data_IF_639106657029
#
_entry.id   IF_639106657029
#
_cell.length_a   1.000
_cell.length_b   1.000
_cell.length_c   1.000
_cell.angle_alpha   90.00
_cell.angle_beta   90.00
_cell.angle_gamma   90.00
#
_symmetry.space_group_name_H-M   'P 1'
#
loop_
_entity.id
_entity.type
_entity.pdbx_description
1 polymer ?
#
# COMPACT_ATOMS: atom_id res chain seq x y z
N UNK A 1 -7.12 27.92 9.02
CA UNK A 1 -7.88 27.02 7.82
C UNK A 1 -8.48 25.72 8.71
N UNK A 2 -9.86 26.02 8.77
CA UNK A 2 -10.46 24.40 9.19
C UNK A 2 -10.40 23.49 7.98
N UNK A 3 -10.48 22.09 8.87
CA UNK A 3 -9.76 21.09 7.92
C UNK A 3 -11.39 20.61 6.78
N UNK A 4 -12.91 21.22 7.36
CA UNK A 4 -13.89 20.72 6.66
C UNK A 4 -13.69 20.77 5.23
N UNK A 5 -13.98 21.89 5.20
CA UNK A 5 -13.81 22.87 3.59
C UNK A 5 -13.00 22.28 2.80
N UNK A 6 -11.70 21.83 2.92
CA UNK A 6 -10.75 21.43 2.02
C UNK A 6 -10.73 19.69 1.98
N UNK A 7 -11.36 19.24 2.86
CA UNK A 7 -11.83 17.34 2.95
C UNK A 7 -13.35 17.30 1.94
N UNK A 8 -14.16 18.30 2.15
CA UNK A 8 -15.37 18.45 1.38
C UNK A 8 -15.13 18.48 0.06
N UNK A 9 -14.21 19.44 -0.73
CA UNK A 9 -13.63 19.41 -1.80
C UNK A 9 -12.74 18.64 -2.25
N UNK A 10 -11.89 17.66 -1.31
CA UNK A 10 -11.14 16.64 -2.28
C UNK A 10 -12.23 15.30 -2.16
N UNK A 11 -13.24 15.82 -1.62
CA UNK A 11 -14.35 14.47 -1.79
C UNK A 11 -14.66 14.81 -2.90
N UNK A 12 -15.75 16.05 -3.18
CA UNK A 12 -15.74 16.08 -4.53
C UNK A 12 -15.06 16.10 -5.73
N UNK A 13 -13.83 16.03 -5.70
CA UNK A 13 -12.56 15.73 -6.44
C UNK A 13 -12.58 14.22 -7.20
N UNK A 14 -12.55 14.05 -5.99
CA UNK A 14 -12.53 12.42 -5.70
C UNK A 14 -13.87 11.70 -6.15
N UNK A 15 -14.97 12.14 -6.29
CA UNK A 15 -15.94 11.47 -6.31
C UNK A 15 -15.92 10.75 -7.91
N UNK A 16 -15.45 10.26 -8.71
CA UNK A 16 -15.84 9.56 -9.79
C UNK A 16 -14.57 8.58 -9.39
N UNK A 17 -13.66 8.19 -8.47
CA UNK A 17 -13.14 7.10 -7.66
C UNK A 17 -13.92 6.01 -8.10
N UNK A 18 -13.50 4.67 -8.50
CA UNK A 18 -14.26 3.58 -8.57
C UNK A 18 -13.99 2.07 -7.36
N UNK A 19 -14.75 1.56 -7.25
CA UNK A 19 -14.21 0.15 -6.54
C UNK A 19 -12.95 -0.42 -6.87
N UNK A 20 -12.35 -0.11 -6.06
CA UNK A 20 -10.57 -0.72 -6.68
C UNK A 20 -9.64 0.82 -7.28
N UNK A 21 -8.30 0.61 -7.32
CA UNK A 21 -7.30 1.75 -7.51
C UNK A 21 -7.99 2.74 -9.28
N UNK A 22 -8.32 3.53 -9.20
CA UNK A 22 -8.76 4.57 -9.83
C UNK A 22 -7.31 5.41 -10.16
N UNK A 23 -7.11 5.49 -11.45
CA UNK A 23 -6.00 6.36 -11.88
C UNK A 23 -6.62 7.60 -12.33
N UNK A 24 -5.35 8.80 -11.73
CA UNK A 24 -6.16 10.06 -11.86
C UNK A 24 -5.67 10.66 -13.56
N UNK A 25 -4.91 10.05 -13.98
CA UNK A 25 -4.10 10.59 -15.28
C UNK A 25 -2.96 11.31 -14.64
N UNK A 26 -2.75 11.75 -13.13
CA UNK A 26 -1.84 12.48 -12.67
C UNK A 26 -0.64 11.34 -12.32
N UNK A 27 0.40 11.43 -12.81
CA UNK A 27 1.65 10.35 -12.32
C UNK A 27 1.59 10.43 -10.83
N UNK A 28 1.48 8.80 -10.29
CA UNK A 28 1.78 8.27 -9.12
C UNK A 28 0.77 8.56 -8.06
N UNK A 29 -0.39 9.08 -8.83
CA UNK A 29 -1.61 9.94 -7.81
C UNK A 29 -2.33 8.70 -8.32
N UNK A 30 -2.97 8.27 -7.49
CA UNK A 30 -4.30 7.31 -7.33
C UNK A 30 -5.80 7.50 -6.30
N UNK A 31 -6.84 7.16 -6.98
CA UNK A 31 -7.96 7.30 -5.92
C UNK A 31 -8.54 5.59 -5.89
N UNK A 32 -8.56 5.82 -4.71
CA UNK A 32 -9.91 4.13 -3.96
C UNK A 32 -11.17 4.62 -3.84
N UNK A 33 -12.55 4.21 -3.78
CA UNK A 33 -13.66 3.95 -3.25
C UNK A 33 -14.16 2.28 -3.25
N UNK A 34 -14.39 2.50 -1.88
CA UNK A 34 -14.67 0.99 -1.55
C UNK A 34 -16.42 0.94 -0.77
N UNK A 35 -16.97 0.29 -1.75
CA UNK A 35 -18.50 0.07 -1.05
C UNK A 35 -18.82 -1.42 -0.72
N UNK A 36 -18.42 -2.26 0.05
CA UNK A 36 -18.54 -3.49 0.74
C UNK A 36 -17.88 -3.46 2.03
N UNK A 37 -18.47 -3.71 2.98
CA UNK A 37 -18.21 -3.27 4.42
C UNK A 37 -16.75 -4.42 4.64
N UNK A 38 -16.91 -5.71 3.82
CA UNK A 38 -16.51 -6.70 4.07
C UNK A 38 -15.05 -7.21 3.00
N UNK A 39 -15.04 -6.20 2.32
CA UNK A 39 -13.73 -6.79 1.07
C UNK A 39 -12.76 -6.56 1.33
N UNK A 40 -12.08 -7.39 2.29
CA UNK A 40 -10.61 -7.79 2.26
C UNK A 40 -9.89 -7.45 1.22
N UNK A 41 -8.88 -6.25 1.29
CA UNK A 41 -8.28 -6.04 0.07
C UNK A 41 -6.66 -6.64 0.04
N UNK A 42 -6.39 -7.43 -0.22
CA UNK A 42 -5.33 -8.62 0.22
C UNK A 42 -4.59 -8.39 -0.76
N UNK A 43 -3.24 -7.61 -0.57
CA UNK A 43 -2.55 -7.16 -1.64
C UNK A 43 -1.26 -7.24 -1.01
N UNK A 44 0.15 -7.00 -1.76
CA UNK A 44 1.16 -6.41 -1.94
C UNK A 44 0.94 -4.77 -2.00
N UNK A 45 0.89 -3.80 -1.03
CA UNK A 45 1.26 -2.36 -0.92
C UNK A 45 2.53 -1.61 -1.08
N UNK A 46 2.57 -1.16 -2.08
CA UNK A 46 3.73 -0.25 -2.67
C UNK A 46 3.72 0.66 -1.45
N UNK A 47 5.05 1.35 -1.48
CA UNK A 47 5.45 2.53 -0.65
C UNK A 47 4.44 3.50 -0.85
N UNK A 48 3.78 4.13 0.12
CA UNK A 48 2.83 5.68 -0.68
C UNK A 48 2.51 6.23 0.48
N UNK A 49 2.78 7.40 0.22
CA UNK A 49 1.09 8.25 1.10
C UNK A 49 -0.34 7.82 1.28
N UNK A 50 -1.32 7.46 2.25
CA UNK A 50 -2.54 7.40 1.45
C UNK A 50 -3.11 8.43 2.41
N UNK A 51 -4.19 9.07 1.95
CA UNK A 51 -4.60 9.95 2.62
C UNK A 51 -6.70 9.81 2.55
N UNK A 52 -7.50 9.67 4.22
CA UNK A 52 -8.53 9.34 3.60
C UNK A 52 -9.69 10.31 3.95
N UNK A 53 -10.25 10.74 3.19
CA UNK A 53 -11.32 11.46 2.71
C UNK A 53 -12.26 11.11 3.42
N UNK A 54 -13.24 9.79 3.60
CA UNK A 54 -14.21 9.02 3.74
C UNK A 54 -14.46 7.81 4.72
N UNK A 55 -14.88 7.57 5.73
CA UNK A 55 -15.37 6.31 5.98
C UNK A 55 -14.22 5.63 7.01
N UNK A 56 -13.26 4.80 7.02
CA UNK A 56 -12.20 4.11 7.55
C UNK A 56 -11.70 3.09 6.87
N UNK A 57 -10.70 2.31 7.76
CA UNK A 57 -9.97 1.36 7.14
C UNK A 57 -9.20 0.63 8.36
N UNK A 58 -8.89 -0.73 8.28
CA UNK A 58 -8.47 -1.36 8.74
C UNK A 58 -7.28 -2.25 8.40
N UNK A 59 -5.75 -1.94 8.35
CA UNK A 59 -4.93 -2.76 7.48
C UNK A 59 -3.73 -3.52 8.55
N UNK A 60 -4.17 -5.17 8.54
CA UNK A 60 -3.30 -6.11 8.78
C UNK A 60 -2.23 -5.97 8.38
N UNK A 61 -0.80 -6.37 8.80
CA UNK A 61 0.04 -6.17 8.80
C UNK A 61 1.23 -7.36 9.64
N UNK A 62 1.53 -8.42 8.84
CA UNK A 62 1.73 -9.32 9.99
C UNK A 62 1.24 -9.74 11.08
N UNK A 63 1.14 -9.60 12.27
CA UNK A 63 0.86 -10.06 13.54
C UNK A 63 -0.34 -8.36 13.81
N UNK A 64 -0.11 -7.21 13.95
CA UNK A 64 -1.04 -5.75 13.93
C UNK A 64 -1.44 -5.63 12.98
N UNK A 65 -2.43 -4.32 13.44
CA UNK A 65 -4.02 -4.50 12.92
C UNK A 65 -3.90 -2.93 13.34
N UNK A 66 -4.04 -1.89 11.95
CA UNK A 66 -4.04 -0.24 12.20
C UNK A 66 -5.03 0.10 11.76
N UNK A 67 -5.78 0.65 12.67
CA UNK A 67 -7.22 1.14 12.15
C UNK A 67 -6.88 2.96 12.33
N UNK A 68 -7.21 2.81 10.80
CA UNK A 68 -7.42 4.37 10.81
C UNK A 68 -8.73 5.53 9.90
N UNK A 69 -8.68 6.60 10.11
CA UNK A 69 -10.05 6.92 10.16
C UNK A 69 -9.90 8.38 8.89
N UNK A 70 -10.87 9.67 8.89
CA UNK A 70 -10.90 10.83 8.05
C UNK A 70 -9.93 11.53 8.49
N UNK A 71 -9.55 12.60 8.14
CA UNK A 71 -8.75 13.43 8.90
C UNK A 71 -6.97 13.12 9.05
N UNK A 72 -6.77 11.45 8.82
CA UNK A 72 -5.80 10.73 8.79
C UNK A 72 -5.08 10.72 7.49
N UNK A 73 -4.03 10.57 7.57
CA UNK A 73 -3.04 9.87 6.62
C UNK A 73 -2.17 8.63 7.05
N UNK A 74 -1.67 8.09 5.92
CA UNK A 74 -0.43 6.70 6.58
C UNK A 74 0.26 6.68 5.55
N UNK A 75 1.84 6.91 5.68
CA UNK A 75 2.95 6.41 5.05
C UNK A 75 3.26 5.02 5.20
N UNK A 76 3.48 4.02 4.35
CA UNK A 76 4.27 3.44 4.11
C UNK A 76 5.97 3.13 3.48
N UNK A 77 6.70 2.55 3.60
CA UNK A 77 8.14 3.04 3.62
C UNK A 77 8.58 1.97 2.72
N UNK A 78 8.18 0.38 2.69
CA UNK A 78 8.09 -0.70 1.87
C UNK A 78 6.86 -0.98 1.43
N UNK A 79 7.61 -2.37 0.41
CA UNK A 79 6.55 -3.16 -0.08
C UNK A 79 6.35 -4.18 1.13
N UNK A 80 4.56 -4.03 1.48
CA UNK A 80 3.92 -5.09 2.88
C UNK A 80 2.90 -5.67 2.14
N UNK A 81 3.28 -7.15 2.31
CA UNK A 81 1.90 -8.08 2.06
C UNK A 81 0.90 -7.97 3.06
N UNK A 82 -0.28 -6.96 3.16
CA UNK A 82 -1.25 -6.63 3.92
C UNK A 82 -3.09 -7.30 3.88
N UNK A 83 -3.34 -7.00 4.90
CA UNK A 83 -4.69 -7.20 4.13
C UNK A 83 -5.42 -6.51 5.02
N UNK A 84 -6.28 -5.34 4.13
CA UNK A 84 -7.23 -4.10 4.15
C UNK A 84 -8.64 -4.37 4.28
N UNK A 85 -9.19 -3.85 5.42
CA UNK A 85 -10.86 -3.96 5.15
C UNK A 85 -11.47 -2.73 5.50
N UNK A 86 -11.59 -2.07 4.43
CA UNK A 86 -12.61 -0.56 4.26
C UNK A 86 -14.07 -0.79 4.80
N UNK A 87 -14.32 0.22 5.78
CA UNK A 87 -15.79 0.30 5.87
C UNK A 87 -16.45 1.59 5.53
N UNK A 88 -17.72 2.15 5.67
CA UNK A 88 -18.42 3.19 4.94
C UNK A 88 -18.40 3.78 6.41
N UNK A 89 -18.68 5.40 5.88
CA UNK A 89 -18.82 6.37 6.83
C UNK A 89 -20.35 6.22 7.78
N UNK A 90 -20.94 7.25 8.75
CA UNK A 90 -21.77 6.85 10.11
C UNK A 90 -23.05 7.03 8.90
N UNK A 91 -22.69 7.56 7.34
CA UNK A 91 -24.28 7.78 6.86
C UNK A 91 -24.29 7.10 6.08
N UNK A 92 -23.80 5.38 5.58
CA UNK A 92 -23.85 4.69 4.74
C UNK A 92 -22.87 5.17 3.30
N UNK A 93 -22.05 6.18 3.48
CA UNK A 93 -21.27 6.43 2.30
C UNK A 93 -20.02 5.44 1.80
N UNK A 94 -19.87 5.40 1.24
CA UNK A 94 -18.80 4.18 0.82
C UNK A 94 -17.33 4.91 1.43
N UNK A 95 -16.35 3.86 1.58
CA UNK A 95 -14.93 4.22 1.83
C UNK A 95 -13.93 5.26 0.68
N UNK A 96 -13.41 6.44 0.71
CA UNK A 96 -12.75 7.22 -0.18
C UNK A 96 -11.50 7.43 0.47
N UNK A 97 -10.88 7.43 -0.81
CA UNK A 97 -8.71 7.81 -0.13
C UNK A 97 -8.50 7.89 -1.52
N UNK A 98 -7.17 9.17 -1.02
CA UNK A 98 -6.50 9.03 -2.25
C UNK A 98 -4.84 8.82 -1.94
N UNK A 99 -4.26 8.44 -2.69
CA UNK A 99 -2.75 8.09 -2.99
C UNK A 99 -1.58 8.51 -3.45
N UNK A 100 -0.47 8.84 -3.15
CA UNK A 100 0.66 8.80 -3.80
C UNK A 100 1.52 7.80 -3.52
N UNK A 101 2.29 7.10 -4.48
CA UNK A 101 2.84 6.30 -4.93
C UNK A 101 4.44 6.83 -4.20
N UNK A 102 4.97 6.79 -3.31
CA UNK A 102 6.70 6.90 -3.09
C UNK A 102 7.57 6.14 -4.10
N UNK A 103 8.45 6.99 -4.48
CA UNK A 103 9.65 6.39 -5.14
C UNK A 103 11.11 7.53 -4.45
N UNK A 104 11.59 6.36 -3.92
CA UNK A 104 13.29 7.15 -2.88
C UNK A 104 13.86 8.17 -3.48
N UNK A 105 14.07 8.25 -5.46
CA UNK A 105 14.52 9.62 -5.94
C UNK A 105 14.03 10.77 -5.74
N UNK A 106 12.59 11.00 -5.61
CA UNK A 106 11.94 12.34 -5.86
C UNK A 106 12.23 12.69 -4.47
N UNK A 107 12.24 11.57 -3.09
CA UNK A 107 12.24 12.16 -2.03
C UNK A 107 13.90 12.40 -1.67
N UNK A 108 14.80 12.00 -2.26
CA UNK A 108 16.30 12.61 -2.31
C UNK A 108 16.30 13.61 -2.80
N UNK A 109 15.61 13.78 -4.48
CA UNK A 109 15.66 14.91 -4.69
C UNK A 109 15.36 16.54 -3.79
N UNK A 110 13.98 15.83 -2.70
CA UNK A 110 13.53 17.07 -1.94
C UNK A 110 14.48 17.39 -0.98
N UNK A 111 15.36 16.33 -0.21
CA UNK A 111 16.24 16.39 0.73
C UNK A 111 17.69 17.03 0.38
N UNK A 112 17.94 16.85 -0.94
CA UNK A 112 19.09 17.76 -1.20
C UNK A 112 18.92 19.06 -1.02
N UNK A 113 17.81 19.60 -0.83
CA UNK A 113 17.45 20.91 -0.78
C UNK A 113 17.61 21.54 0.71
N UNK A 114 16.95 20.47 1.47
CA UNK A 114 16.88 20.88 2.70
C UNK A 114 18.10 20.64 4.01
N UNK A 115 17.80 21.34 5.01
CA UNK A 115 19.24 21.18 5.80
C UNK A 115 19.12 19.62 6.27
N UNK A 116 20.67 19.14 6.58
CA UNK A 116 20.73 17.82 7.62
C UNK A 116 20.21 17.83 8.53
N UNK A 117 18.98 17.09 8.73
CA UNK A 117 18.65 16.94 10.51
C UNK A 117 19.36 15.56 10.72
N UNK A 118 19.55 15.11 11.78
CA UNK A 118 19.66 13.80 12.63
C UNK A 118 18.35 12.76 12.37
N UNK A 119 18.89 12.11 11.61
CA UNK A 119 17.72 10.74 11.93
C UNK A 119 17.58 10.53 13.27
N UNK A 120 16.03 10.29 13.66
CA UNK A 120 16.08 9.61 15.20
C UNK A 120 15.46 8.03 14.78
N UNK A 121 16.12 7.74 15.70
CA UNK A 121 16.36 5.99 15.48
C UNK A 121 14.82 4.86 16.05
N UNK A 122 13.87 5.99 14.75
CA UNK A 122 12.59 5.08 14.89
C UNK A 122 12.46 3.81 13.97
N UNK A 123 11.73 2.42 14.49
CA UNK A 123 11.55 1.30 13.55
C UNK A 123 10.40 1.21 13.03
N UNK A 124 9.90 0.93 12.07
CA UNK A 124 9.11 0.32 11.11
C UNK A 124 8.47 0.56 9.79
N UNK A 125 7.77 0.17 9.11
CA UNK A 125 7.20 0.33 7.96
C UNK A 125 6.44 0.79 7.36
N UNK A 126 5.19 1.32 8.83
CA UNK A 126 3.66 2.10 8.58
C UNK A 126 3.75 2.51 9.82
N UNK A 127 3.41 3.85 9.72
CA UNK A 127 2.81 4.91 10.23
C UNK A 127 1.52 5.70 9.79
N UNK A 128 0.96 6.01 10.89
CA UNK A 128 -0.55 6.73 10.69
C UNK A 128 -0.40 8.64 11.96
N UNK A 129 -0.72 9.08 11.26
CA UNK A 129 -0.72 10.97 11.56
C UNK A 129 -1.92 11.29 10.95
N UNK A 130 -2.48 12.72 12.13
CA UNK A 130 -3.41 13.60 11.46
C UNK A 130 -2.74 14.73 10.65
N UNK A 131 -3.75 14.72 9.39
CA UNK A 131 -3.60 15.72 9.09
C UNK A 131 -3.33 17.00 8.98
N UNK A 132 -2.77 18.15 8.54
CA UNK A 132 -2.60 19.33 8.50
C UNK A 132 -3.28 20.31 7.15
N UNK A 133 -4.00 21.42 7.96
CA UNK A 133 -4.36 22.55 6.72
C UNK A 133 -3.26 22.41 5.24
N UNK A 134 -2.37 22.63 5.79
CA UNK A 134 -1.35 22.78 4.36
C UNK A 134 -1.34 21.64 4.08
N UNK A 135 -0.71 20.55 4.27
CA UNK A 135 -0.82 19.08 3.71
C UNK A 135 -2.20 18.83 2.83
N UNK A 136 -3.42 19.22 3.27
CA UNK A 136 -4.91 19.00 2.73
C UNK A 136 -5.00 20.01 1.34
N UNK A 137 -4.04 21.63 1.52
CA UNK A 137 -4.17 22.34 0.58
C UNK A 137 -3.49 22.09 -0.56
N UNK A 138 -2.42 21.42 -0.32
CA UNK A 138 -1.52 20.41 -1.65
C UNK A 138 -1.93 19.64 -2.29
N UNK A 139 -3.20 18.64 -1.46
CA UNK A 139 -3.79 17.72 -1.80
C UNK A 139 -5.16 17.95 -2.70
N UNK A 140 -5.61 19.09 -2.06
CA UNK A 140 -6.81 19.54 -3.33
C UNK A 140 -5.86 20.64 -4.80
N UNK A 141 -4.97 21.11 -4.84
CA UNK A 141 -4.29 21.72 -5.80
C UNK A 141 -3.22 20.53 -6.71
N UNK A 142 -3.18 19.01 -5.96
CA UNK A 142 -2.74 17.95 -6.89
C UNK A 142 -3.89 17.27 -7.43
N UNK A 143 -5.24 17.58 -7.04
CA UNK A 143 -6.71 16.86 -7.66
C UNK A 143 -6.61 17.60 -8.86
N UNK A 144 -7.20 18.98 -8.16
CA UNK A 144 -7.51 20.02 -9.28
C UNK A 144 -6.63 19.92 -10.51
N UNK A 145 -5.74 18.92 -11.05
CA UNK A 145 -5.14 18.99 -11.86
C UNK A 145 -5.81 17.74 -12.96
N UNK A 146 -6.78 17.51 -12.19
CA UNK A 146 -7.82 16.17 -13.37
C UNK A 146 -8.17 16.84 -14.28
N UNK A 147 -8.62 18.47 -13.74
CA UNK A 147 -9.58 19.31 -14.75
C UNK A 147 -8.60 19.99 -15.11
N UNK A 148 -7.97 20.16 -15.72
CA UNK A 148 -6.72 20.73 -16.86
C UNK A 148 -5.37 19.84 -16.85
N UNK A 149 -5.52 18.61 -17.81
CA UNK A 149 -4.64 17.74 -18.19
C UNK A 149 -3.35 18.37 -18.60
N UNK A 150 -3.67 19.40 -19.22
CA UNK A 150 -2.39 20.32 -19.69
C UNK A 150 -1.43 20.25 -18.56
N UNK A 151 -1.85 21.03 -17.56
CA UNK A 151 -1.07 21.42 -16.60
C UNK A 151 -0.11 20.58 -16.04
N UNK A 152 -0.75 18.88 -15.99
CA UNK A 152 0.07 17.91 -15.23
C UNK A 152 1.47 17.78 -15.73
N UNK A 153 1.63 17.67 -16.68
CA UNK A 153 3.08 17.62 -16.61
C UNK A 153 4.30 18.91 -16.24
N UNK A 154 3.47 20.25 -15.95
CA UNK A 154 4.25 21.08 -15.35
C UNK A 154 4.16 21.45 -13.93
N UNK A 155 3.11 21.29 -13.48
CA UNK A 155 2.46 21.01 -11.86
C UNK A 155 2.48 20.36 -11.12
N UNK A 156 2.23 19.04 -11.60
CA UNK A 156 2.13 18.00 -10.58
C UNK A 156 3.29 17.56 -9.87
N UNK A 157 4.33 17.44 -10.55
CA UNK A 157 5.95 17.51 -9.74
C UNK A 157 6.19 18.09 -8.34
N UNK A 158 5.61 19.67 -8.81
CA UNK A 158 5.21 20.62 -7.84
C UNK A 158 4.39 20.55 -6.74
N UNK A 159 3.71 19.98 -6.93
CA UNK A 159 2.64 19.83 -6.16
C UNK A 159 3.08 18.73 -4.76
N UNK A 160 3.53 17.30 -6.10
CA UNK A 160 4.14 16.19 -4.84
C UNK A 160 5.30 16.77 -4.20
N UNK A 161 5.85 17.39 -4.65
CA UNK A 161 7.22 18.10 -3.76
C UNK A 161 6.86 18.40 -2.64
N UNK A 162 5.90 19.30 -2.93
CA UNK A 162 4.57 20.16 -1.38
C UNK A 162 4.60 19.34 -0.72
N UNK A 163 3.82 18.10 -1.47
CA UNK A 163 3.31 17.11 0.03
C UNK A 163 4.02 16.28 0.64
N UNK A 164 5.22 15.94 -0.29
CA UNK A 164 6.59 15.04 0.39
C UNK A 164 7.13 15.88 1.35
N UNK A 165 7.04 17.25 1.34
CA UNK A 165 7.85 17.81 2.32
C UNK A 165 7.12 18.10 3.54
N UNK A 166 5.84 18.18 3.31
CA UNK A 166 4.58 18.33 4.79
C UNK A 166 4.61 16.59 5.14
N UNK A 167 4.49 15.59 4.71
CA UNK A 167 5.07 14.96 5.36
C UNK A 167 6.52 14.80 5.68
N UNK A 168 7.21 15.30 5.30
CA UNK A 168 9.30 15.12 5.90
C UNK A 168 9.10 16.03 7.19
N UNK A 169 8.00 17.06 7.14
CA UNK A 169 8.46 18.00 8.53
C UNK A 169 7.01 17.10 9.70
N UNK A 170 6.37 16.53 9.13
CA UNK A 170 5.19 15.54 10.27
C UNK A 170 5.86 14.38 10.67
N UNK A 171 5.39 13.78 11.23
CA UNK A 171 5.89 12.71 12.05
C UNK A 171 6.26 11.47 11.36
N UNK A 172 5.89 11.52 10.01
CA UNK A 172 6.69 10.28 9.31
C UNK A 172 7.86 10.87 8.60
N UNK A 173 8.78 12.18 9.21
CA UNK A 173 9.81 12.93 8.09
C UNK A 173 10.71 11.85 8.43
N UNK A 174 10.90 10.89 9.60
CA UNK A 174 11.93 9.99 9.57
C UNK A 174 12.11 8.70 8.56
N UNK A 175 11.10 8.57 8.03
CA UNK A 175 10.51 7.35 7.07
C UNK A 175 10.96 7.44 6.34
N UNK A 176 10.51 8.82 5.12
CA UNK A 176 10.76 9.31 4.09
C UNK A 176 12.50 9.42 4.26
N UNK A 177 12.74 10.19 5.09
CA UNK A 177 14.69 10.15 4.67
C UNK A 177 15.32 8.51 4.83
N UNK A 178 14.77 7.57 5.73
CA UNK A 178 15.54 6.27 5.52
C UNK A 178 15.24 6.10 4.03
N UNK A 179 13.95 6.00 3.46
CA UNK A 179 13.52 5.28 2.49
C UNK A 179 14.59 6.22 1.04
N UNK A 180 14.87 7.25 1.24
CA UNK A 180 15.55 8.14 0.26
C UNK A 180 17.25 7.49 0.59
N UNK A 181 18.11 7.40 2.07
CA UNK A 181 19.18 7.20 2.33
C UNK A 181 19.92 6.28 2.36
N UNK A 182 21.10 6.17 1.21
CA UNK A 182 21.12 4.89 1.35
C UNK A 182 22.01 4.15 2.15
N UNK A 183 22.40 2.97 2.67
CA UNK A 183 22.85 2.36 3.87
C UNK A 183 22.16 2.14 4.94
N UNK A 184 20.41 3.17 5.06
CA UNK A 184 20.36 2.75 6.20
C UNK A 184 19.30 1.50 6.28
N UNK A 185 19.04 1.16 7.77
CA UNK A 185 18.84 -0.40 7.70
C UNK A 185 17.47 -0.43 7.04
N UNK A 186 16.59 0.76 7.41
CA UNK A 186 15.36 0.65 6.53
C UNK A 186 15.29 0.51 5.02
N UNK A 187 16.44 1.00 4.23
CA UNK A 187 16.62 0.83 3.29
C UNK A 187 17.28 -0.49 2.60
N UNK A 188 18.30 -1.22 3.29
CA UNK A 188 18.63 -2.56 3.27
C UNK A 188 17.92 -3.45 3.14
N UNK A 189 16.66 -3.02 4.38
CA UNK A 189 15.55 -4.20 4.26
C UNK A 189 14.51 -3.61 3.32
N UNK A 190 14.67 -2.69 3.05
CA UNK A 190 13.98 -2.29 1.39
C UNK A 190 14.40 -3.24 0.17
N UNK A 191 15.98 -3.39 -0.06
CA UNK A 191 16.13 -3.65 -1.17
C UNK A 191 16.35 -5.59 -0.76
N UNK A 192 16.35 -6.03 0.38
CA UNK A 192 16.15 -7.76 0.36
C UNK A 192 14.71 -8.09 0.42
N UNK A 193 13.27 -6.78 0.63
CA UNK A 193 11.90 -6.86 0.26
C UNK A 193 11.99 -6.83 -1.58
N UNK A 194 12.59 -6.10 -1.95
CA UNK A 194 12.78 -6.02 -3.55
C UNK A 194 12.72 -6.81 -4.02
N UNK A 195 14.06 -7.74 -3.64
CA UNK A 195 14.62 -8.74 -4.12
C UNK A 195 13.34 -10.07 -3.71
N UNK A 196 13.05 -10.47 -2.69
CA UNK A 196 12.09 -11.83 -2.68
C UNK A 196 10.97 -11.37 -3.32
N UNK A 197 9.75 -9.58 -3.49
CA UNK A 197 9.33 -9.62 -4.43
C UNK A 197 9.66 -10.07 -6.01
N UNK A 198 10.40 -9.63 -6.48
CA UNK A 198 11.06 -10.09 -7.34
C UNK A 198 11.50 -11.93 -8.07
N UNK A 199 11.78 -12.51 -6.94
CA UNK A 199 12.17 -13.76 -7.15
C UNK A 199 11.36 -14.40 -6.06
N UNK A 200 9.98 -14.41 -5.73
CA UNK A 200 9.34 -14.51 -4.98
C UNK A 200 8.52 -16.01 -5.04
N UNK A 201 8.83 -16.91 -6.02
CA UNK A 201 8.21 -18.01 -6.52
C UNK A 201 9.86 -19.38 -6.43
N UNK A 202 11.20 -18.46 -6.41
CA UNK A 202 12.30 -18.72 -5.94
C UNK A 202 12.65 -19.22 -4.76
N UNK A 203 13.16 -20.38 -4.61
CA UNK A 203 14.09 -20.79 -2.78
C UNK A 203 14.90 -19.72 -2.86
N UNK A 204 15.16 -19.29 -1.45
CA UNK A 204 16.46 -18.34 -1.23
C UNK A 204 17.08 -18.80 0.03
N UNK A 205 18.10 -18.49 0.40
CA UNK A 205 18.70 -18.35 1.31
C UNK A 205 18.86 -17.14 2.45
N UNK A 206 18.27 -17.19 3.54
CA UNK A 206 18.28 -16.16 4.09
C UNK A 206 20.07 -15.56 4.18
N UNK A 207 20.67 -16.32 4.52
CA UNK A 207 21.95 -16.28 4.71
C UNK A 207 22.54 -14.65 3.39
N UNK A 208 22.56 -15.69 2.28
CA UNK A 208 22.70 -14.72 0.94
C UNK A 208 22.11 -13.37 1.01
N UNK A 209 20.99 -13.17 1.76
CA UNK A 209 20.10 -12.08 1.46
C UNK A 209 20.64 -11.19 2.30
N UNK A 210 21.11 -11.40 3.93
CA UNK A 210 21.74 -10.84 4.88
C UNK A 210 23.19 -10.40 4.40
N UNK A 211 23.76 -10.89 3.53
CA UNK A 211 25.37 -11.02 3.14
C UNK A 211 25.01 -10.31 1.91
N UNK A 212 24.51 -9.96 1.26
CA UNK A 212 24.05 -8.74 0.17
C UNK A 212 23.60 -7.17 1.21
N UNK A 213 23.15 -7.46 2.08
CA UNK A 213 22.52 -6.10 2.95
C UNK A 213 23.88 -6.18 4.07
N UNK A 214 24.80 -6.52 3.69
CA UNK A 214 26.28 -6.47 4.60
C UNK A 214 25.82 -6.66 6.31
N UNK A 215 24.71 -7.56 6.50
CA UNK A 215 24.08 -8.02 8.03
C UNK A 215 24.68 -9.26 8.13
N UNK A 216 24.63 -9.57 9.57
CA UNK A 216 24.58 -10.72 10.32
C UNK A 216 23.29 -11.34 9.89
N UNK A 217 23.19 -12.88 10.03
CA UNK A 217 21.51 -13.20 9.68
C UNK A 217 20.41 -13.03 11.42
N UNK A 218 21.00 -12.87 12.18
CA UNK A 218 20.42 -12.74 13.16
C UNK A 218 20.12 -11.18 13.18
N UNK A 219 21.04 -10.55 13.01
CA UNK A 219 20.07 -8.51 12.95
C UNK A 219 19.61 -8.65 11.61
N UNK A 220 20.05 -9.53 10.23
CA UNK A 220 18.78 -9.18 8.87
C UNK A 220 17.43 -9.72 10.09
N UNK A 221 17.31 -10.92 10.22
CA UNK A 221 15.74 -11.30 10.99
C UNK A 221 14.92 -10.06 11.91
N UNK A 222 15.98 -9.64 13.12
CA UNK A 222 15.58 -8.94 13.67
C UNK A 222 14.75 -7.74 13.07
N UNK A 223 16.07 -6.92 11.99
CA UNK A 223 15.82 -5.74 11.26
C UNK A 223 14.37 -6.04 10.76
N UNK A 224 14.44 -7.31 9.49
CA UNK A 224 13.44 -7.22 8.71
C UNK A 224 11.99 -7.71 9.28
N UNK A 225 12.53 -8.36 10.87
CA UNK A 225 10.87 -8.38 11.63
C UNK A 225 10.43 -7.10 12.30
N UNK A 226 11.45 -5.95 12.29
CA UNK A 226 10.85 -5.02 13.40
C UNK A 226 9.94 -4.23 12.13
N UNK A 227 11.01 -4.14 10.94
CA UNK A 227 10.49 -3.50 9.59
C UNK A 227 9.01 -4.05 9.23
N UNK A 228 8.77 -5.24 8.54
CA UNK A 228 7.60 -6.03 8.31
C UNK A 228 6.67 -6.88 9.30
N UNK A 229 7.08 -6.80 10.48
CA UNK A 229 6.53 -7.75 11.84
C UNK A 229 6.48 -8.96 10.84
N UNK A 230 6.81 -9.26 9.96
CA UNK A 230 7.05 -10.72 9.58
C UNK A 230 8.91 -11.49 9.65
N UNK A 231 9.18 -12.84 9.29
CA UNK A 231 10.38 -13.23 9.21
C UNK A 231 10.59 -13.41 7.49
N UNK A 232 11.61 -13.51 6.66
CA UNK A 232 11.57 -13.57 5.24
C UNK A 232 10.97 -14.58 4.90
N UNK A 233 11.05 -15.55 5.32
CA UNK A 233 10.10 -17.10 4.65
C UNK A 233 9.00 -16.58 4.39
N UNK A 234 8.17 -16.00 6.22
CA UNK A 234 6.85 -15.56 6.44
C UNK A 234 6.06 -14.73 4.88
N UNK A 235 7.08 -13.56 4.81
CA UNK A 235 6.98 -12.38 4.00
C UNK A 235 7.30 -12.98 2.91
N UNK A 236 7.70 -14.17 2.21
CA UNK A 236 7.99 -14.81 0.91
C UNK A 236 6.39 -15.52 0.61
N UNK A 237 5.96 -16.68 1.88
CA UNK A 237 4.75 -16.92 1.83
C UNK A 237 3.61 -15.93 1.83
N UNK A 238 3.60 -15.17 1.67
CA UNK A 238 2.39 -13.90 1.81
C UNK A 238 2.23 -13.60 0.50
N UNK A 239 3.68 -13.37 -0.07
CA UNK A 239 3.73 -12.66 -1.06
C UNK A 239 3.15 -13.75 -2.36
N UNK A 240 3.79 -15.20 -2.32
CA UNK A 240 3.18 -16.16 -3.15
C UNK A 240 1.75 -16.64 -3.07
N UNK A 241 1.24 -16.13 -1.97
CA UNK A 241 -0.18 -16.44 -1.78
C UNK A 241 -1.20 -15.37 -2.24
N UNK A 242 -0.88 -13.92 -2.48
CA UNK A 242 -1.46 -12.93 -3.28
C UNK A 242 -1.00 -12.95 -4.66
N UNK A 243 -0.02 -13.25 -4.70
CA UNK A 243 -0.08 -13.77 -6.40
C UNK A 243 -0.98 -14.86 -7.10
N UNK A 244 -0.68 -16.19 -5.81
CA UNK A 244 -1.62 -17.29 -6.14
C UNK A 244 -3.04 -16.62 -6.56
N UNK A 245 -3.46 -16.02 -5.75
CA UNK A 245 -4.86 -14.98 -5.26
C UNK A 245 -5.54 -14.46 -6.77
N UNK A 246 -4.52 -13.66 -7.46
CA UNK A 246 -4.59 -12.85 -8.14
C UNK A 246 -4.60 -13.69 -9.71
N UNK A 247 -3.82 -14.45 -9.53
CA UNK A 247 -3.92 -15.87 -10.40
C UNK A 247 -5.32 -16.45 -10.73
N UNK A 248 -5.97 -16.93 -9.82
CA UNK A 248 -7.13 -17.57 -9.37
C UNK A 248 -8.09 -16.97 -10.00
N UNK A 249 -8.39 -15.53 -9.86
CA UNK A 249 -9.31 -14.89 -10.05
C UNK A 249 -9.15 -14.68 -11.70
N UNK A 250 -8.10 -14.46 -12.11
CA UNK A 250 -8.38 -14.12 -14.03
C UNK A 250 -8.63 -15.84 -14.78
N UNK A 251 -8.92 -16.90 -14.10
CA UNK A 251 -9.70 -18.02 -14.40
C UNK A 251 -8.62 -18.48 -15.22
N UNK A 252 -7.51 -18.23 -15.74
CA UNK A 252 -6.47 -18.99 -16.94
C UNK A 252 -6.10 -20.56 -16.49
N UNK A 253 -6.10 -20.48 -15.52
CA UNK A 253 -5.20 -22.02 -14.63
C UNK A 253 -5.74 -22.65 -13.45
N UNK A 254 -5.83 -23.50 -13.77
CA UNK A 254 -5.55 -24.80 -12.65
C UNK A 254 -5.14 -24.28 -11.23
N UNK A 255 -5.68 -25.33 -9.99
CA UNK A 255 -4.98 -24.86 -9.02
C UNK A 255 -3.76 -25.48 -8.33
N UNK A 256 -3.69 -26.06 -8.95
CA UNK A 256 -2.10 -27.26 -9.27
C UNK A 256 -1.23 -26.36 -9.94
N UNK A 257 -1.64 -25.59 -11.51
CA UNK A 257 -0.44 -25.10 -11.86
C UNK A 257 0.28 -24.05 -11.25
N UNK A 258 -1.27 -23.28 -10.74
CA UNK A 258 -0.76 -21.79 -10.00
C UNK A 258 0.34 -21.73 -8.82
N UNK A 259 -0.13 -23.09 -8.19
CA UNK A 259 0.66 -23.53 -6.60
C UNK A 259 2.24 -23.83 -7.54
N UNK A 260 2.45 -24.54 -8.32
CA UNK A 260 3.40 -24.66 -8.99
C UNK A 260 4.18 -23.37 -9.51
N UNK A 261 3.24 -22.34 -9.91
CA UNK A 261 4.17 -21.36 -10.71
C UNK A 261 4.64 -19.89 -9.50
N UNK A 262 3.83 -20.14 -8.26
CA UNK A 262 3.86 -19.44 -7.40
C UNK A 262 4.94 -20.05 -6.46
N UNK A 263 5.80 -21.06 -6.64
CA UNK A 263 6.57 -21.47 -6.31
C UNK A 263 6.69 -22.59 -4.62
N UNK A 264 5.46 -23.44 -4.86
CA UNK A 264 4.99 -24.46 -3.91
C UNK A 264 5.11 -25.71 -4.82
N UNK A 265 6.19 -26.69 -4.14
CA UNK A 265 6.38 -27.88 -4.35
C UNK A 265 4.94 -28.82 -4.05
N UNK A 266 4.49 -28.54 -3.45
CA UNK A 266 3.09 -29.35 -2.66
C UNK A 266 1.89 -28.77 -2.50
N UNK A 267 1.35 -29.20 -3.42
CA UNK A 267 -0.56 -28.54 -3.90
C UNK A 267 -1.01 -29.10 -2.60
N UNK A 268 -0.57 -30.12 -1.82
CA UNK A 268 -1.67 -29.84 -0.55
C UNK A 268 -1.31 -29.51 0.53
N UNK A 269 0.65 -28.59 0.51
CA UNK A 269 0.49 -27.43 1.24
C UNK A 269 0.33 -26.50 1.39
N UNK A 270 0.04 -26.02 -0.38
CA UNK A 270 -0.12 -24.67 -0.80
C UNK A 270 -2.23 -24.59 -0.16
N UNK A 271 -2.64 -24.95 -0.50
CA UNK A 271 -4.15 -25.25 -0.52
C UNK A 271 -4.59 -25.12 1.31
N UNK A 272 -3.39 -25.97 2.32
CA UNK A 272 -3.53 -25.49 3.73
C UNK A 272 -2.79 -24.30 4.11
N UNK A 273 -2.22 -24.35 3.42
CA UNK A 273 -1.46 -22.54 3.90
C UNK A 273 -2.36 -20.88 3.09
N UNK A 274 -3.31 -21.69 2.13
CA UNK A 274 -4.00 -20.90 1.30
C UNK A 274 -5.06 -20.61 2.01
N UNK A 275 -5.74 -21.48 2.59
CA UNK A 275 -7.03 -21.76 3.55
C UNK A 275 -6.60 -20.92 5.02
N UNK A 276 -5.69 -21.38 5.68
CA UNK A 276 -4.79 -20.30 6.54
C UNK A 276 -5.38 -19.15 6.48
N UNK A 277 -4.62 -18.98 5.48
CA UNK A 277 -4.53 -16.99 5.09
C UNK A 277 -5.46 -16.21 4.82
N UNK A 278 -6.62 -16.92 4.16
CA UNK A 278 -7.79 -15.87 3.45
C UNK A 278 -9.50 -16.55 4.17
N UNK A 279 -8.67 -17.71 4.87
CA UNK A 279 -10.11 -18.29 5.35
C UNK A 279 -11.08 -19.38 4.68
N UNK A 280 -10.74 -19.50 3.34
CA UNK A 280 -11.25 -20.30 2.36
C UNK A 280 -10.43 -21.15 1.58
N UNK A 281 -10.60 -22.18 0.88
CA UNK A 281 -10.20 -22.84 -0.25
C UNK A 281 -9.63 -22.32 -1.21
N UNK A 282 -8.72 -22.30 -1.90
CA UNK A 282 -8.52 -21.27 -3.26
C UNK A 282 -9.64 -20.83 -4.10
N UNK A 283 -10.30 -22.32 -4.59
CA UNK A 283 -11.39 -22.12 -5.27
C UNK A 283 -12.55 -21.73 -5.53
N UNK A 284 -13.00 -22.08 -3.43
CA UNK A 284 -13.95 -21.08 -2.96
C UNK A 284 -13.49 -19.47 -2.90
N UNK A 285 -12.60 -19.26 -2.60
CA UNK A 285 -12.28 -17.92 -1.98
C UNK A 285 -12.53 -17.17 -3.68
N UNK A 286 -11.83 -17.59 -4.88
CA UNK A 286 -11.86 -17.08 -6.17
C UNK A 286 -13.44 -17.24 -6.61
N UNK A 287 -13.63 -18.33 -6.67
CA UNK A 287 -15.61 -17.96 -7.35
C UNK A 287 -16.11 -17.24 -6.38
N UNK A 288 -15.95 -16.73 -4.17
CA UNK A 288 -16.91 -15.72 -3.79
C UNK A 288 -16.33 -14.46 -4.41
N UNK A 289 -15.13 -14.45 -4.70
CA UNK A 289 -14.46 -13.15 -5.12
C UNK A 289 -15.20 -12.62 -6.25
N UNK A 290 -15.19 -13.95 -7.40
CA UNK A 290 -15.87 -13.47 -8.49
C UNK A 290 -17.23 -12.82 -8.69
N UNK A 291 -18.21 -13.54 -8.02
CA UNK A 291 -19.36 -13.35 -7.56
C UNK A 291 -20.09 -12.22 -7.30
N UNK A 292 -19.07 -11.73 -6.29
CA UNK A 292 -19.19 -9.84 -5.50
C UNK A 292 -18.64 -8.94 -6.26
N UNK A 293 -17.49 -9.33 -7.38
CA UNK A 293 -17.17 -8.46 -8.34
C UNK A 293 -18.65 -8.25 -9.54
N UNK A 294 -19.29 -9.24 -10.16
CA UNK A 294 -20.49 -9.60 -10.65
C UNK A 294 -21.71 -8.79 -10.02
N UNK A 295 -21.91 -8.79 -8.87
CA UNK A 295 -22.67 -8.39 -8.02
C UNK A 295 -22.55 -6.92 -7.94
N UNK A 296 -21.40 -6.26 -7.63
CA UNK A 296 -20.93 -4.99 -7.67
C UNK A 296 -21.23 -4.02 -9.07
N UNK A 297 -20.93 -4.69 -10.43
CA UNK A 297 -21.51 -4.37 -11.88
C UNK A 297 -22.84 -4.24 -12.11
N UNK A 298 -23.45 -5.61 -11.43
CA UNK A 298 -24.90 -5.29 -12.00
C UNK A 298 -25.37 -4.44 -11.28
N UNK A 299 -25.41 -4.15 -9.55
CA UNK A 299 -25.87 -2.95 -9.40
C UNK A 299 -25.22 -1.37 -9.66
N UNK A 300 -24.06 -1.46 -10.23
CA UNK A 300 -24.05 0.09 -11.08
C UNK A 300 -24.73 -0.21 -12.12
N UNK A 301 -25.43 -1.45 -12.81
CA UNK A 301 -26.14 -0.74 -14.57
C UNK A 301 -27.24 -0.79 -14.25
N UNK A 302 -28.35 -0.82 -12.75
CA UNK A 302 -29.57 -0.49 -12.72
C UNK A 302 -29.65 0.98 -12.37
N UNK A 303 -28.71 1.75 -12.46
CA UNK A 303 -29.05 3.50 -11.87
C UNK A 303 -28.75 3.93 -13.45
N UNK A 304 -28.80 3.05 -14.58
CA UNK A 304 -28.68 4.14 -15.56
C UNK A 304 -29.90 4.39 -16.46
#
# INVERSE_FOLDING_TARGET
MTLEPLLDELRLLAAHARNWRTETGIPRVAMVQGDVPAHALAAVYEPMVNLILRGSKSMTVGDRVFNYNPASYFVMSVDLPAVGEVHPDNTGAPYLAVSLTLTPERIATLLADLPSVKADSQSGAFSVAAVTPELLDAWVRMLRLMKNPEDIAALAPVYEREILYHVLKGPHGWMLRDIASPGTMLARIGNAIRWIRHNFADEFLVESLAGQEAMSVSAFHRHFKSVTNMSPVQYQKRVRLLHARTKLLARQQSVTSVAMEVGYRSVPQFNREYARFFGRSPLKDAASLRNKAEDAESAQNHYV
#
